data_IF_494641697247
#
_entry.id   IF_494641697247
#
_cell.length_a   1.000
_cell.length_b   1.000
_cell.length_c   1.000
_cell.angle_alpha   90.00
_cell.angle_beta   90.00
_cell.angle_gamma   90.00
#
_symmetry.space_group_name_H-M   'P 1'
#
loop_
_entity.id
_entity.type
_entity.pdbx_description
1 polymer ?
#
# COMPACT_ATOMS: atom_id res chain seq x y z
N UNK A 1 18.87 -29.51 -13.44
CA UNK A 1 19.03 -29.13 -12.18
C UNK A 1 18.18 -29.67 -11.04
N UNK A 2 19.09 -29.14 -9.51
CA UNK A 2 18.56 -29.44 -8.27
C UNK A 2 17.25 -27.87 -8.19
N UNK A 3 16.49 -28.83 -7.15
CA UNK A 3 15.19 -27.63 -7.00
C UNK A 3 15.63 -26.66 -6.40
N UNK A 4 16.94 -26.49 -5.19
CA UNK A 4 17.23 -25.04 -4.85
C UNK A 4 18.00 -24.38 -5.53
N UNK A 5 18.36 -24.77 -6.83
CA UNK A 5 19.24 -24.09 -7.51
C UNK A 5 17.98 -22.91 -8.61
N UNK A 6 17.42 -23.73 -8.76
CA UNK A 6 16.17 -22.79 -9.44
C UNK A 6 15.00 -22.23 -8.43
N UNK A 7 15.14 -22.61 -7.61
CA UNK A 7 14.56 -21.54 -6.59
C UNK A 7 15.07 -20.31 -6.17
N UNK A 8 16.25 -20.77 -6.15
CA UNK A 8 17.43 -19.44 -5.76
C UNK A 8 17.27 -18.61 -7.08
N UNK A 9 17.61 -19.26 -8.21
CA UNK A 9 17.90 -18.18 -9.07
C UNK A 9 16.29 -17.77 -9.39
N UNK A 10 14.99 -17.70 -9.40
CA UNK A 10 14.12 -17.07 -9.40
C UNK A 10 14.46 -16.23 -8.55
N UNK A 11 14.70 -16.06 -7.26
CA UNK A 11 14.13 -15.49 -6.07
C UNK A 11 15.50 -14.15 -6.88
N UNK A 12 16.49 -14.45 -6.89
CA UNK A 12 17.69 -13.59 -7.20
C UNK A 12 17.33 -13.04 -8.62
N UNK A 13 16.85 -12.95 -9.94
CA UNK A 13 15.70 -12.86 -11.16
C UNK A 13 14.51 -11.44 -10.62
N UNK A 14 14.18 -12.11 -9.96
CA UNK A 14 13.04 -11.41 -9.47
C UNK A 14 13.63 -9.99 -8.55
N UNK A 15 14.61 -9.99 -6.96
CA UNK A 15 15.39 -9.20 -6.74
C UNK A 15 16.03 -8.20 -8.03
N UNK A 16 16.42 -8.38 -8.87
CA UNK A 16 17.32 -7.68 -10.01
C UNK A 16 16.36 -6.97 -10.60
N UNK A 17 14.90 -7.66 -10.98
CA UNK A 17 13.99 -7.09 -11.09
C UNK A 17 13.39 -5.54 -10.79
N UNK A 18 13.45 -6.21 -9.90
CA UNK A 18 12.79 -5.21 -9.18
C UNK A 18 13.57 -4.08 -8.45
N UNK A 19 14.90 -4.37 -8.48
CA UNK A 19 16.01 -2.71 -8.12
C UNK A 19 16.39 -2.54 -9.13
N UNK A 20 16.06 -3.33 -10.66
CA UNK A 20 16.39 -1.65 -12.11
C UNK A 20 15.15 -1.54 -12.11
N UNK A 21 14.06 -1.86 -11.57
CA UNK A 21 12.45 -1.09 -11.82
C UNK A 21 13.15 0.14 -10.60
N UNK A 22 13.58 0.10 -9.40
CA UNK A 22 13.27 1.11 -8.42
C UNK A 22 14.32 2.15 -8.98
N UNK A 23 15.84 1.86 -9.49
CA UNK A 23 16.89 2.58 -10.12
C UNK A 23 16.35 3.42 -11.71
N UNK A 24 15.47 2.45 -12.18
CA UNK A 24 14.86 2.90 -13.42
C UNK A 24 14.01 4.32 -12.97
N UNK A 25 12.76 4.33 -12.17
CA UNK A 25 12.00 4.91 -12.12
C UNK A 25 12.57 6.14 -10.72
N UNK A 26 13.62 5.82 -9.87
CA UNK A 26 14.55 6.84 -9.14
C UNK A 26 14.86 8.02 -9.96
N UNK A 27 15.32 7.69 -11.29
CA UNK A 27 16.21 8.61 -12.34
C UNK A 27 14.84 9.12 -13.18
N UNK A 28 14.12 8.84 -13.05
CA UNK A 28 12.82 9.44 -14.13
C UNK A 28 11.46 10.27 -13.11
N UNK A 29 11.89 10.30 -11.68
CA UNK A 29 11.02 10.66 -11.09
C UNK A 29 11.71 12.42 -10.51
N UNK A 30 11.03 13.41 -10.56
CA UNK A 30 11.83 15.02 -9.97
C UNK A 30 11.42 14.87 -8.82
N UNK A 31 12.79 15.71 -8.70
CA UNK A 31 12.63 16.30 -7.18
C UNK A 31 11.50 16.53 -6.02
N UNK A 32 10.49 17.08 -6.80
CA UNK A 32 9.31 17.37 -5.88
C UNK A 32 8.41 16.11 -5.41
N UNK A 33 8.01 16.46 -4.18
CA UNK A 33 7.27 15.95 -2.82
C UNK A 33 6.16 15.06 -3.25
N UNK A 34 5.47 15.94 -4.48
CA UNK A 34 4.18 15.62 -4.65
C UNK A 34 4.17 14.23 -6.11
N UNK A 35 5.61 14.43 -6.91
CA UNK A 35 5.69 13.36 -7.61
C UNK A 35 6.46 12.17 -6.93
N UNK A 36 6.95 12.22 -5.99
CA UNK A 36 7.69 11.29 -4.84
C UNK A 36 6.64 10.38 -4.34
N UNK A 37 5.66 10.96 -3.63
CA UNK A 37 4.64 10.68 -2.82
C UNK A 37 3.78 10.12 -3.11
N UNK A 38 2.84 10.72 -4.24
CA UNK A 38 1.39 11.05 -5.21
C UNK A 38 1.54 10.50 -6.96
N UNK A 39 3.07 10.05 -7.08
CA UNK A 39 3.06 9.83 -8.53
C UNK A 39 2.50 11.27 -9.12
N UNK A 40 2.45 12.69 -8.98
CA UNK A 40 1.97 13.72 -9.66
C UNK A 40 0.49 13.39 -9.73
N UNK A 41 -0.31 12.87 -8.56
CA UNK A 41 -1.69 12.36 -8.85
C UNK A 41 -2.11 12.39 -9.84
N UNK A 42 -1.09 11.16 -11.06
CA UNK A 42 -1.60 10.84 -11.89
C UNK A 42 -1.45 9.23 -12.20
N UNK A 43 -1.61 8.72 -10.94
CA UNK A 43 -2.19 7.27 -10.95
C UNK A 43 -3.73 6.90 -11.40
N UNK A 44 -3.88 6.55 -12.71
CA UNK A 44 -5.19 5.97 -12.81
C UNK A 44 -5.41 4.54 -12.25
N UNK A 45 -7.01 4.35 -12.15
CA UNK A 45 -7.47 3.47 -11.84
C UNK A 45 -6.81 2.17 -11.74
N UNK A 46 -6.01 1.91 -13.00
CA UNK A 46 -5.68 0.24 -12.70
C UNK A 46 -4.28 0.42 -11.88
N UNK A 47 -3.86 1.28 -12.18
CA UNK A 47 -2.31 1.60 -11.42
C UNK A 47 -2.61 1.80 -9.57
N UNK A 48 -3.60 2.54 -9.10
CA UNK A 48 -3.76 2.90 -7.83
C UNK A 48 -4.09 1.43 -7.41
N UNK A 49 -5.34 0.46 -7.90
CA UNK A 49 -5.61 -0.73 -7.85
C UNK A 49 -4.51 -1.89 -7.24
N UNK A 50 -3.71 -1.74 -8.36
CA UNK A 50 -2.54 -2.64 -7.98
C UNK A 50 -1.96 -2.41 -6.85
N UNK A 51 -1.72 -1.36 -6.75
CA UNK A 51 -0.63 -0.94 -5.48
C UNK A 51 -1.25 -1.32 -4.54
N UNK A 52 -2.59 -0.79 -4.46
CA UNK A 52 -3.75 -1.14 -3.13
C UNK A 52 -3.66 -2.23 -2.46
N UNK A 53 -3.99 -3.07 -3.92
CA UNK A 53 -3.94 -4.63 -3.20
C UNK A 53 -2.12 -5.39 -2.91
N UNK A 54 -1.40 -5.12 -3.97
CA UNK A 54 0.20 -5.26 -3.67
C UNK A 54 0.12 -4.93 -1.73
N UNK A 55 -0.11 -3.43 -1.49
CA UNK A 55 0.33 -3.27 -0.24
C UNK A 55 -0.27 -4.00 0.97
N UNK A 56 -1.64 -4.35 0.39
CA UNK A 56 -2.51 -4.99 1.69
C UNK A 56 -2.49 -6.22 1.52
N UNK A 57 -2.01 -7.17 0.23
CA UNK A 57 -1.38 -8.76 0.05
C UNK A 57 0.02 -9.05 1.02
N UNK A 58 0.23 -9.16 1.91
CA UNK A 58 1.65 -9.63 2.65
C UNK A 58 1.94 -10.71 2.77
N UNK A 59 3.26 -11.30 2.96
CA UNK A 59 3.82 -12.53 3.55
C UNK A 59 2.70 -13.51 4.45
N UNK A 60 2.36 -12.56 5.69
CA UNK A 60 1.57 -13.06 6.65
C UNK A 60 -0.08 -13.12 5.94
N UNK A 61 -0.36 -12.74 4.91
CA UNK A 61 -1.77 -13.01 4.66
C UNK A 61 -2.03 -14.13 3.84
N UNK A 62 -0.54 -14.58 2.78
CA UNK A 62 -0.43 -15.63 2.06
C UNK A 62 0.06 -16.78 2.56
N UNK A 63 1.14 -16.79 3.57
CA UNK A 63 2.07 -18.06 4.31
C UNK A 63 0.90 -18.00 5.78
N UNK A 64 0.33 -17.07 5.87
CA UNK A 64 -0.42 -17.40 7.63
C UNK A 64 -1.82 -17.85 7.23
N UNK A 65 -2.07 -17.74 6.30
CA UNK A 65 -3.67 -18.01 5.65
C UNK A 65 -3.68 -19.27 5.62
N UNK A 66 -2.52 -20.29 4.56
CA UNK A 66 -2.31 -21.15 4.40
C UNK A 66 -1.97 -22.60 5.33
N UNK A 67 -1.50 -22.21 6.14
CA UNK A 67 -0.92 -22.89 7.33
C UNK A 67 -1.94 -22.99 8.40
N UNK A 68 -2.95 -21.93 8.43
CA UNK A 68 -4.02 -21.62 9.74
C UNK A 68 -5.09 -22.79 8.83
N UNK A 69 -5.16 -22.74 7.30
CA UNK A 69 -6.55 -23.51 6.81
C UNK A 69 -6.37 -25.11 7.08
N UNK A 70 -4.57 -25.40 6.56
CA UNK A 70 -4.22 -27.19 6.80
C UNK A 70 -4.48 -27.36 8.87
N UNK A 71 -4.30 -26.48 9.29
CA UNK A 71 -4.64 -26.58 11.01
C UNK A 71 -6.08 -26.76 11.54
N UNK A 72 -6.81 -25.45 11.40
CA UNK A 72 -8.19 -25.62 11.63
C UNK A 72 -9.38 -25.75 10.33
N UNK A 73 -8.60 -25.86 9.09
CA UNK A 73 -9.87 -26.19 8.22
C UNK A 73 -10.62 -25.08 7.80
N UNK A 74 -11.56 -25.17 7.27
CA UNK A 74 -12.59 -23.95 6.42
C UNK A 74 -12.82 -22.64 7.02
N UNK A 75 -12.93 -22.70 8.13
CA UNK A 75 -13.20 -21.57 8.99
C UNK A 75 -12.11 -20.45 9.37
N UNK A 76 -11.36 -20.35 8.73
CA UNK A 76 -10.79 -18.79 9.00
C UNK A 76 -10.67 -18.35 7.78
N UNK A 77 -11.75 -18.82 6.48
CA UNK A 77 -12.35 -18.05 5.58
C UNK A 77 -13.16 -17.21 5.54
N UNK A 78 -13.62 -16.97 6.59
CA UNK A 78 -14.41 -15.83 7.45
C UNK A 78 -13.56 -14.92 7.62
N UNK A 79 -12.10 -15.18 7.85
CA UNK A 79 -10.70 -14.22 7.89
C UNK A 79 -11.08 -13.13 6.89
N UNK A 80 -11.51 -13.77 5.06
CA UNK A 80 -11.82 -13.47 3.89
C UNK A 80 -12.56 -12.01 4.12
N UNK A 81 -13.58 -12.23 4.91
CA UNK A 81 -14.29 -10.51 5.25
C UNK A 81 -13.42 -9.19 5.21
N UNK A 82 -12.90 -9.42 5.86
CA UNK A 82 -11.98 -8.30 6.03
C UNK A 82 -11.44 -7.48 5.06
N UNK A 83 -11.52 -8.20 4.00
CA UNK A 83 -10.98 -8.34 2.05
C UNK A 83 -12.19 -7.28 1.92
N UNK A 84 -13.42 -7.82 2.06
CA UNK A 84 -14.12 -6.97 1.37
C UNK A 84 -14.76 -5.53 2.44
N UNK A 85 -14.62 -5.78 3.37
CA UNK A 85 -14.81 -4.59 4.01
C UNK A 85 -13.36 -3.53 3.58
N UNK A 86 -12.88 -3.87 3.71
CA UNK A 86 -11.75 -2.66 3.37
C UNK A 86 -11.62 -2.54 2.16
N UNK A 87 -12.05 -3.20 0.80
CA UNK A 87 -12.62 -2.18 -0.11
C UNK A 87 -13.56 -1.51 -0.03
N UNK A 88 -14.62 -1.99 0.90
CA UNK A 88 -15.89 -1.06 0.73
C UNK A 88 -15.33 0.15 1.02
N UNK A 89 -14.43 0.00 2.96
CA UNK A 89 -14.53 1.77 3.53
C UNK A 89 -13.12 2.02 2.47
N UNK A 90 -12.35 2.12 1.46
CA UNK A 90 -11.38 2.43 0.80
C UNK A 90 -12.26 3.44 -0.47
N UNK A 91 -13.34 2.65 -0.97
CA UNK A 91 -13.79 3.13 -1.75
C UNK A 91 -14.76 4.22 -1.28
N UNK A 92 -15.42 4.21 -0.33
CA UNK A 92 -16.42 5.07 0.35
C UNK A 92 -15.49 6.02 0.89
N UNK A 93 -14.72 6.07 1.78
CA UNK A 93 -13.43 7.15 2.40
C UNK A 93 -12.52 7.27 1.56
N UNK A 94 -12.27 6.70 1.25
CA UNK A 94 -10.83 7.01 0.31
C UNK A 94 -11.16 7.72 -1.20
N UNK A 95 -12.04 7.56 -1.87
CA UNK A 95 -12.58 8.92 -2.35
C UNK A 95 -13.26 9.76 -2.15
N UNK A 96 -13.84 9.89 -0.95
CA UNK A 96 -13.45 11.54 -0.21
C UNK A 96 -12.40 12.06 -0.54
N UNK A 97 -11.42 11.40 0.49
CA UNK A 97 -9.92 11.93 0.71
C UNK A 97 -9.55 11.79 -0.37
N UNK A 98 -9.10 11.63 -1.41
CA UNK A 98 -8.69 11.96 -3.04
C UNK A 98 -8.87 12.60 -3.26
N UNK A 99 -10.42 13.25 -3.31
CA UNK A 99 -10.90 14.59 -3.89
C UNK A 99 -10.81 15.46 -2.67
N UNK A 100 -10.65 15.62 -1.41
CA UNK A 100 -10.25 16.52 -0.04
C UNK A 100 -8.64 17.05 -1.47
N UNK A 101 -8.31 15.60 -0.93
CA UNK A 101 -6.37 16.02 -0.97
C UNK A 101 -6.44 16.70 -2.65
N UNK A 102 -7.26 16.66 -3.49
CA UNK A 102 -6.48 17.29 -4.62
C UNK A 102 -7.49 18.36 -4.70
N UNK A 103 -8.33 18.83 -3.83
CA UNK A 103 -9.38 20.29 -4.06
C UNK A 103 -7.76 21.01 -3.01
N UNK A 104 -7.33 21.01 -1.99
CA UNK A 104 -6.54 21.13 -1.04
C UNK A 104 -5.40 21.31 -0.84
N UNK A 105 -4.68 20.76 -1.70
CA UNK A 105 -3.30 19.80 -1.94
C UNK A 105 -2.81 18.66 -0.57
N UNK A 106 -3.34 18.43 0.35
CA UNK A 106 -2.87 17.61 1.69
C UNK A 106 -2.02 16.45 0.79
N UNK A 107 -1.30 16.12 0.90
CA UNK A 107 -0.47 14.85 0.83
C UNK A 107 -0.27 13.98 1.76
N UNK A 108 -0.56 14.04 2.96
CA UNK A 108 -0.55 13.30 4.39
C UNK A 108 -1.90 12.89 5.00
N UNK A 109 -2.83 12.41 5.39
CA UNK A 109 -3.73 12.22 6.22
C UNK A 109 -3.84 13.11 7.63
N UNK A 110 -2.25 13.06 8.17
CA UNK A 110 -2.12 14.40 8.97
C UNK A 110 -2.46 15.48 8.89
N UNK A 111 -1.57 16.15 7.49
CA UNK A 111 -2.01 17.58 6.93
C UNK A 111 -3.50 17.42 7.01
N UNK A 112 -4.34 16.72 6.11
CA UNK A 112 -5.65 16.84 6.30
C UNK A 112 -6.27 17.07 7.71
N UNK A 113 -6.00 15.90 8.46
CA UNK A 113 -6.99 16.42 10.07
C UNK A 113 -6.33 17.03 11.17
N UNK A 114 -5.03 17.96 10.65
CA UNK A 114 -4.40 19.04 11.15
C UNK A 114 -5.17 20.42 10.55
N UNK A 115 -5.64 20.47 9.64
CA UNK A 115 -6.13 21.77 9.13
C UNK A 115 -7.67 21.42 9.34
N UNK A 116 -8.12 20.42 9.44
CA UNK A 116 -9.89 19.96 9.81
C UNK A 116 -9.89 20.60 11.02
N UNK A 117 -8.97 19.88 12.38
CA UNK A 117 -8.90 20.31 13.29
C UNK A 117 -8.21 21.98 14.30
N UNK A 118 -7.51 22.39 12.95
CA UNK A 118 -6.70 23.45 13.45
C UNK A 118 -5.49 23.43 14.28
N UNK A 119 -5.28 22.23 14.19
CA UNK A 119 -3.91 22.18 15.74
C UNK A 119 -3.03 21.02 14.93
N UNK A 120 -1.63 21.88 15.00
CA UNK A 120 -0.26 20.77 14.94
C UNK A 120 -0.33 19.72 16.39
N UNK A 121 -1.14 19.78 17.41
CA UNK A 121 -0.93 18.48 18.25
C UNK A 121 -1.84 17.27 17.40
N UNK A 122 -2.53 17.43 16.54
CA UNK A 122 -3.29 16.43 15.68
C UNK A 122 -2.10 16.25 14.89
N UNK A 123 -1.43 16.74 14.01
CA UNK A 123 -0.57 16.43 12.70
C UNK A 123 0.39 15.57 13.55
N UNK A 124 0.78 15.68 14.70
CA UNK A 124 1.77 15.18 15.50
C UNK A 124 1.62 13.74 15.47
N UNK A 125 0.32 13.70 16.28
CA UNK A 125 -0.11 12.60 16.62
C UNK A 125 -0.29 11.60 15.89
N UNK A 126 -1.02 11.98 14.63
CA UNK A 126 -1.78 11.50 13.62
C UNK A 126 -0.27 10.86 12.91
N UNK A 127 0.35 11.60 12.66
CA UNK A 127 1.95 11.09 11.91
C UNK A 127 2.29 10.48 12.68
N UNK A 128 2.43 10.16 13.76
CA UNK A 128 3.22 9.46 15.06
C UNK A 128 2.51 7.70 14.95
N UNK A 129 1.06 7.60 14.88
CA UNK A 129 0.02 6.83 14.79
C UNK A 129 0.61 5.78 13.55
N UNK A 130 0.51 6.70 12.61
CA UNK A 130 0.82 6.36 11.08
C UNK A 130 1.45 5.45 10.62
N UNK A 131 2.85 5.81 11.29
CA UNK A 131 4.22 5.17 11.23
C UNK A 131 4.41 3.83 12.21
N UNK A 132 3.51 3.96 13.06
CA UNK A 132 3.36 2.50 14.34
C UNK A 132 2.89 1.40 13.64
#
# INVERSE_FOLDING_TARGET
>A
MATWVVATGLIFLYLLVTIVLGVVANRRLTVDMEDFLLYGRKAGFVVLYLTVVATYHSAFAFLGSGGFFYTHGIGFWAAGTWTVLTGAVTYVLGSRIWALGKKFGYMTPADMLADFYESEAVRVVVAVVSVL
#
